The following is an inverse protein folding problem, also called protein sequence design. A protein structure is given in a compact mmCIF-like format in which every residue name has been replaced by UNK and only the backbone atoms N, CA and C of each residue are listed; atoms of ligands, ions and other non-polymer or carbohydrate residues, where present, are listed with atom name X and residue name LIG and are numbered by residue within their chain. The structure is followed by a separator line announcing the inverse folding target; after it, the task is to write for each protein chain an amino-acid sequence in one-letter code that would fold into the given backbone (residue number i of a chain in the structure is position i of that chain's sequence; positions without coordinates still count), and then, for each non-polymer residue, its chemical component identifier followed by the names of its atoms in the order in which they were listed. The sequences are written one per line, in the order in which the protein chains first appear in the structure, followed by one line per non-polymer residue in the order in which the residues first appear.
data_IF_759885945962
#
_entry.id   IF_759885945962
#
_cell.length_a   1.000
_cell.length_b   1.000
_cell.length_c   1.000
_cell.angle_alpha   90.00
_cell.angle_beta   90.00
_cell.angle_gamma   90.00
#
_symmetry.space_group_name_H-M   'P 1'
#
loop_
_entity.id
_entity.type
_entity.pdbx_description
1 polymer ?
#
# COMPACT_ATOMS: atom_id res chain seq x y z
N UNK A 1 -1.97 82.11 -6.41
CA UNK A 1 -2.50 80.75 -6.41
C UNK A 1 -2.56 80.04 -5.69
N UNK A 2 -3.77 80.04 -4.84
CA UNK A 2 -3.31 78.40 -3.83
C UNK A 2 -4.27 77.57 -4.29
N UNK A 3 -3.09 76.09 -4.60
CA UNK A 3 -3.69 74.96 -5.37
C UNK A 3 -3.36 74.19 -3.67
N UNK A 4 -4.92 73.29 -4.04
CA UNK A 4 -5.48 72.37 -2.81
C UNK A 4 -5.11 71.46 -3.15
N UNK A 5 -4.21 69.77 -2.18
CA UNK A 5 -4.52 68.95 -2.21
C UNK A 5 -5.32 68.33 -1.24
N UNK A 6 -6.01 67.06 -2.06
CA UNK A 6 -7.13 66.29 -1.57
C UNK A 6 -6.56 65.37 -0.62
N UNK A 7 -7.18 65.30 0.67
CA UNK A 7 -6.27 64.17 1.64
C UNK A 7 -7.27 63.29 1.02
N UNK A 8 -6.38 61.84 0.25
CA UNK A 8 -7.21 60.02 0.35
C UNK A 8 -7.10 59.80 1.51
N UNK A 9 -8.39 59.82 2.24
CA UNK A 9 -8.29 58.69 3.31
C UNK A 9 -8.00 57.27 2.77
N UNK A 10 -7.33 56.66 2.84
CA UNK A 10 -7.15 54.79 2.58
C UNK A 10 -7.52 54.31 3.89
N UNK A 11 -9.05 53.76 3.11
CA UNK A 11 -9.63 52.62 4.06
C UNK A 11 -8.96 51.39 4.02
N UNK A 12 -8.36 51.24 5.20
CA UNK A 12 -7.32 49.67 5.53
C UNK A 12 -8.73 48.55 5.43
N UNK A 13 -8.79 48.16 4.68
CA UNK A 13 -9.52 46.59 4.55
C UNK A 13 -8.73 45.61 5.67
N UNK A 14 -9.12 45.57 6.73
CA UNK A 14 -8.72 44.07 7.35
C UNK A 14 -9.67 43.19 6.86
N UNK A 15 -8.60 41.78 6.61
CA UNK A 15 -8.59 40.55 6.03
C UNK A 15 -8.99 39.93 7.45
N UNK A 16 -9.79 39.46 7.32
CA UNK A 16 -9.39 38.80 9.02
C UNK A 16 -8.81 37.47 8.31
N UNK A 17 -7.56 37.36 9.04
CA UNK A 17 -6.53 36.39 9.27
C UNK A 17 -7.20 34.84 10.20
N UNK A 18 -8.09 34.02 9.43
CA UNK A 18 -8.41 32.62 9.92
C UNK A 18 -7.29 32.14 10.63
N UNK A 19 -7.05 32.54 11.66
CA UNK A 19 -5.90 31.20 12.57
C UNK A 19 -5.95 29.82 12.57
N UNK A 20 -5.70 29.08 11.65
CA UNK A 20 -5.74 27.89 11.86
C UNK A 20 -5.05 27.14 13.25
N UNK A 21 -6.10 27.11 14.44
CA UNK A 21 -5.14 25.87 15.35
C UNK A 21 -4.24 25.41 14.85
N UNK A 22 -3.26 25.28 15.42
CA UNK A 22 -2.14 24.40 15.26
C UNK A 22 -2.54 22.30 15.74
N UNK A 23 -2.24 21.93 15.08
CA UNK A 23 -2.68 20.68 15.50
C UNK A 23 -1.92 19.88 16.57
N UNK A 24 -2.49 19.46 17.67
CA UNK A 24 -1.97 19.17 19.25
C UNK A 24 -1.03 18.06 18.98
N UNK A 25 -0.19 17.57 19.27
CA UNK A 25 1.02 16.18 19.41
C UNK A 25 0.10 15.58 19.68
N UNK A 26 0.43 14.20 19.38
CA UNK A 26 -0.41 12.75 19.55
C UNK A 26 -0.28 12.37 20.54
N UNK A 27 -1.53 11.50 21.38
CA UNK A 27 -0.90 10.68 22.95
C UNK A 27 -0.80 9.05 22.29
N UNK A 28 0.11 8.67 22.83
CA UNK A 28 0.22 7.11 22.90
C UNK A 28 -0.67 6.71 24.17
N UNK A 29 -1.62 5.68 23.40
CA UNK A 29 -2.52 4.99 24.63
C UNK A 29 -1.52 3.46 25.01
N UNK A 30 -1.44 2.44 23.55
CA UNK A 30 -0.58 1.71 23.48
C UNK A 30 0.40 1.63 22.43
N UNK A 31 1.68 1.21 22.45
CA UNK A 31 2.58 1.10 21.35
C UNK A 31 2.96 -0.74 21.35
N UNK A 32 2.62 -1.61 22.33
CA UNK A 32 3.18 -2.66 22.31
C UNK A 32 4.47 -3.24 22.70
N UNK A 33 5.29 -2.00 22.88
CA UNK A 33 6.98 -2.20 22.54
C UNK A 33 7.04 -2.99 23.54
N UNK A 34 6.76 -2.99 25.03
CA UNK A 34 6.68 -3.24 26.29
C UNK A 34 6.94 -5.15 26.10
N UNK A 35 7.99 -5.66 27.46
CA UNK A 35 8.49 -7.02 27.73
C UNK A 35 7.24 -7.59 28.38
N UNK A 36 6.53 -7.05 28.29
CA UNK A 36 4.93 -7.92 29.04
C UNK A 36 3.63 -6.78 28.65
N UNK A 37 2.59 -7.04 29.11
CA UNK A 37 1.25 -5.77 28.74
C UNK A 37 1.00 -4.73 30.09
N UNK A 38 1.99 -4.84 30.91
CA UNK A 38 2.32 -3.85 31.88
C UNK A 38 0.77 -3.31 32.86
N UNK A 39 0.12 -2.46 32.81
CA UNK A 39 -1.08 -2.62 33.65
C UNK A 39 -2.11 -2.77 32.49
N UNK A 40 -1.88 -3.50 31.89
CA UNK A 40 -3.33 -4.01 30.82
C UNK A 40 -3.98 -5.41 31.67
N UNK A 41 -5.22 -5.60 31.86
CA UNK A 41 -5.85 -6.96 32.09
C UNK A 41 -5.90 -7.79 31.33
N UNK A 42 -5.22 -8.80 31.42
CA UNK A 42 -5.58 -10.41 30.31
C UNK A 42 -6.23 -10.91 31.05
N UNK A 43 -7.23 -11.61 30.52
CA UNK A 43 -8.44 -12.35 30.72
C UNK A 43 -8.28 -13.98 29.29
N UNK A 44 -8.44 -15.10 29.94
CA UNK A 44 -8.46 -16.23 28.92
C UNK A 44 -7.02 -16.42 28.52
N UNK A 45 -7.05 -17.45 27.13
CA UNK A 45 -5.89 -17.62 27.27
C UNK A 45 -5.54 -16.74 25.64
N UNK A 46 -6.11 -16.47 25.00
CA UNK A 46 -5.79 -15.79 23.45
C UNK A 46 -4.36 -15.07 23.54
N UNK A 47 -4.59 -14.41 24.35
CA UNK A 47 -3.59 -12.93 24.33
C UNK A 47 -1.87 -13.30 24.96
N UNK A 48 -1.79 -14.43 25.69
CA UNK A 48 -0.46 -14.44 26.84
C UNK A 48 -0.68 -14.12 27.57
N UNK A 49 1.14 -13.73 27.97
CA UNK A 49 1.34 -12.54 29.03
C UNK A 49 1.88 -11.21 28.30
N UNK A 50 2.47 -11.40 27.08
CA UNK A 50 2.87 -10.19 26.24
C UNK A 50 2.84 -10.23 25.29
N UNK A 51 3.19 -9.20 24.53
CA UNK A 51 2.86 -8.86 22.98
C UNK A 51 3.86 -9.74 22.41
N UNK A 52 3.08 -10.53 21.35
CA UNK A 52 3.71 -11.08 20.24
C UNK A 52 4.91 -10.28 19.58
N UNK A 53 5.86 -10.84 18.87
CA UNK A 53 7.26 -10.44 17.97
C UNK A 53 6.66 -10.72 16.62
N UNK A 54 5.49 -10.60 16.09
CA UNK A 54 5.14 -10.50 14.78
C UNK A 54 4.67 -11.93 14.66
N UNK A 55 5.10 -12.50 13.43
CA UNK A 55 4.23 -13.74 13.19
C UNK A 55 4.00 -15.06 14.18
N UNK A 56 2.74 -15.59 14.59
CA UNK A 56 2.69 -17.01 15.61
C UNK A 56 3.10 -18.13 14.63
N UNK A 57 3.44 -19.33 15.51
CA UNK A 57 2.90 -20.18 14.88
C UNK A 57 2.29 -21.13 14.51
N UNK A 58 2.12 -21.65 13.10
CA UNK A 58 0.86 -21.78 12.33
C UNK A 58 0.08 -20.93 12.19
N UNK A 59 0.12 -19.88 12.00
CA UNK A 59 -0.52 -18.37 11.74
C UNK A 59 0.01 -18.10 10.18
N UNK A 60 -0.73 -17.55 9.06
CA UNK A 60 -0.24 -16.77 7.91
C UNK A 60 1.38 -15.72 8.25
N UNK A 61 1.52 -15.06 7.20
CA UNK A 61 2.32 -14.42 7.96
C UNK A 61 2.16 -12.69 8.09
N UNK A 62 1.97 -12.36 9.38
CA UNK A 62 2.02 -11.30 9.81
C UNK A 62 2.75 -9.52 9.54
N UNK A 63 2.24 -9.28 8.99
CA UNK A 63 3.27 -7.86 8.78
C UNK A 63 1.81 -6.25 8.76
N UNK A 64 2.66 -5.08 8.68
CA UNK A 64 1.99 -3.88 8.78
C UNK A 64 1.98 -3.65 10.33
N UNK A 65 2.51 -4.04 11.12
CA UNK A 65 2.24 -3.53 12.44
C UNK A 65 4.05 -2.80 13.02
N UNK A 66 4.31 -1.71 13.44
CA UNK A 66 5.21 -1.15 13.65
C UNK A 66 5.99 -1.85 15.06
N UNK A 67 6.95 -1.22 15.17
CA UNK A 67 8.39 -1.19 16.00
C UNK A 67 8.55 -2.90 16.01
N UNK A 68 8.53 -3.62 17.74
CA UNK A 68 8.81 -4.61 17.73
C UNK A 68 7.47 -5.72 18.08
N UNK A 69 6.73 -4.94 18.64
CA UNK A 69 5.52 -5.74 19.30
C UNK A 69 4.06 -5.52 18.64
N UNK A 70 3.20 -6.06 18.66
CA UNK A 70 2.01 -6.35 18.49
C UNK A 70 0.72 -6.83 19.86
N UNK A 71 -0.30 -6.52 19.76
CA UNK A 71 -1.42 -7.68 20.12
C UNK A 71 -1.41 -9.18 18.94
N UNK A 72 -1.72 -9.93 19.26
CA UNK A 72 -1.80 -11.06 18.01
C UNK A 72 -2.54 -12.27 19.57
N UNK A 73 -3.86 -12.36 19.58
CA UNK A 73 -4.55 -13.60 19.63
C UNK A 73 -4.97 -14.50 19.29
N UNK A 74 -4.05 -14.95 18.09
CA UNK A 74 -3.82 -16.18 17.72
C UNK A 74 -3.14 -16.97 18.48
N UNK A 75 -2.50 -16.79 19.85
CA UNK A 75 -1.57 -17.61 20.36
C UNK A 75 -2.56 -19.04 21.17
N UNK A 76 -2.22 -19.88 20.43
CA UNK A 76 -3.32 -21.10 20.87
C UNK A 76 -3.64 -22.12 19.37
N UNK A 77 -3.78 -20.68 18.68
CA UNK A 77 -4.71 -20.90 17.08
C UNK A 77 -5.84 -20.10 17.67
N UNK A 78 -7.12 -20.45 16.17
CA UNK A 78 -8.29 -19.95 16.73
C UNK A 78 -9.28 -20.09 17.36
N UNK A 79 -8.75 -21.59 18.46
CA UNK A 79 -9.72 -21.63 19.29
C UNK A 79 -9.19 -21.26 20.47
N UNK A 80 -8.45 -19.87 20.82
CA UNK A 80 -8.18 -19.95 21.96
C UNK A 80 -9.22 -18.18 22.02
N UNK A 81 -9.70 -17.84 23.05
CA UNK A 81 -10.63 -17.01 23.66
C UNK A 81 -9.95 -16.15 24.80
N UNK A 82 -10.55 -14.84 25.25
CA UNK A 82 -10.18 -14.04 25.73
C UNK A 82 -10.51 -12.89 25.77
N UNK A 83 -9.79 -11.56 26.72
CA UNK A 83 -9.69 -10.43 26.91
C UNK A 83 -8.54 -9.70 27.09
N UNK A 84 -8.23 -8.47 26.53
CA UNK A 84 -7.37 -7.54 26.76
C UNK A 84 -7.56 -6.56 26.90
N UNK A 85 -7.69 -5.67 28.03
CA UNK A 85 -8.56 -4.20 28.74
C UNK A 85 -7.36 -3.49 29.43
N UNK A 86 -7.47 -2.15 28.49
CA UNK A 86 -6.70 -1.44 29.37
C UNK A 86 -6.92 -0.20 30.62
N UNK A 87 -5.80 0.48 31.11
CA UNK A 87 -6.26 1.36 31.81
C UNK A 87 -7.04 2.15 31.64
N UNK A 88 -8.19 2.98 32.58
CA UNK A 88 -9.07 3.90 31.98
C UNK A 88 -7.63 5.14 31.56
N UNK A 89 -7.93 5.76 30.38
CA UNK A 89 -7.53 6.89 30.03
C UNK A 89 -8.17 7.95 29.79
N UNK A 90 -8.25 9.53 29.94
CA UNK A 90 -8.85 10.74 29.12
C UNK A 90 -8.73 10.80 28.01
N UNK A 91 -9.62 10.89 26.74
CA UNK A 91 -9.89 11.14 25.49
C UNK A 91 -9.88 12.92 25.61
N UNK A 92 -8.66 13.42 24.78
CA UNK A 92 -7.96 14.12 24.77
C UNK A 92 -7.24 14.81 23.39
N UNK A 93 -7.61 13.97 22.17
CA UNK A 93 -8.16 14.28 20.94
C UNK A 93 -9.32 13.65 19.78
N UNK A 94 -9.34 14.68 19.01
CA UNK A 94 -10.68 14.22 17.87
C UNK A 94 -10.32 12.75 17.79
N UNK A 95 -9.92 11.88 17.37
CA UNK A 95 -9.44 10.47 16.81
C UNK A 95 -8.93 9.68 17.67
N UNK A 96 -9.31 8.51 17.59
CA UNK A 96 -8.38 7.50 18.10
C UNK A 96 -7.90 6.34 17.01
N UNK A 97 -7.20 6.77 16.50
CA UNK A 97 -6.38 5.91 15.80
C UNK A 97 -5.78 4.79 16.21
N UNK A 98 -5.36 3.36 15.37
CA UNK A 98 -4.97 1.96 15.65
C UNK A 98 -4.51 1.06 14.24
N UNK A 99 -3.66 0.31 14.79
CA UNK A 99 -3.66 -0.92 13.68
C UNK A 99 -4.31 -2.09 14.03
N UNK A 100 -5.25 -2.30 12.95
CA UNK A 100 -6.01 -3.89 13.29
C UNK A 100 -6.05 -4.38 12.18
N UNK A 101 -6.29 -5.98 12.34
CA UNK A 101 -6.09 -6.93 11.31
C UNK A 101 -6.56 -8.28 12.14
N UNK A 102 -6.79 -9.33 11.33
CA UNK A 102 -7.64 -10.83 12.27
C UNK A 102 -9.21 -10.61 11.45
N UNK A 103 -9.80 -11.06 12.15
CA UNK A 103 -11.15 -11.54 11.94
C UNK A 103 -11.85 -10.46 12.19
N UNK A 104 -13.14 -10.86 11.24
CA UNK A 104 -14.59 -10.08 10.79
C UNK A 104 -15.77 -10.33 11.66
N UNK A 105 -15.45 -10.38 12.90
CA UNK A 105 -16.76 -10.93 14.08
C UNK A 105 -17.05 -9.96 14.79
N UNK A 106 -17.82 -8.70 14.57
CA UNK A 106 -18.49 -8.14 14.86
C UNK A 106 -18.84 -8.54 16.54
N UNK A 107 -18.64 -7.32 17.80
CA UNK A 107 -18.97 -7.87 18.70
C UNK A 107 -18.08 -9.73 19.42
N UNK A 108 -17.37 -10.05 19.12
CA UNK A 108 -16.76 -11.67 19.23
C UNK A 108 -15.22 -11.15 18.98
N UNK A 109 -15.06 -10.59 17.72
CA UNK A 109 -13.67 -10.32 17.58
C UNK A 109 -13.30 -9.32 17.12
N UNK A 110 -13.14 -8.34 17.99
CA UNK A 110 -12.75 -6.96 18.12
C UNK A 110 -12.34 -6.13 19.00
N UNK A 111 -11.86 -4.40 18.22
CA UNK A 111 -11.50 -3.83 19.49
C UNK A 111 -12.53 -2.75 19.96
N UNK A 112 -13.04 -2.39 20.68
CA UNK A 112 -14.16 -1.82 21.72
C UNK A 112 -13.17 -0.16 22.44
N UNK A 113 -13.69 0.36 22.20
CA UNK A 113 -13.79 1.76 22.85
C UNK A 113 -15.12 1.55 24.07
N UNK A 114 -14.66 1.57 25.20
CA UNK A 114 -15.53 1.82 26.34
C UNK A 114 -15.68 3.02 26.90
N UNK A 115 -17.26 3.79 27.17
CA UNK A 115 -17.03 4.78 28.05
C UNK A 115 -18.12 4.44 28.89
N UNK A 116 -18.15 4.60 30.49
CA UNK A 116 -18.77 4.86 30.94
C UNK A 116 -19.32 2.96 31.53
N UNK A 117 -18.60 1.95 31.32
CA UNK A 117 -18.80 0.94 30.85
C UNK A 117 -19.70 0.44 29.60
N UNK A 118 -19.97 1.06 28.74
CA UNK A 118 -20.62 1.23 27.42
C UNK A 118 -19.80 1.17 26.67
N UNK A 119 -20.04 0.22 25.53
CA UNK A 119 -19.09 0.55 24.02
C UNK A 119 -19.83 1.29 23.26
N UNK A 120 -19.09 2.34 23.13
CA UNK A 120 -19.70 3.35 22.29
C UNK A 120 -18.92 3.72 20.90
N UNK A 121 -17.98 2.84 20.64
CA UNK A 121 -17.06 1.85 18.90
C UNK A 121 -16.79 0.78 19.20
N UNK A 122 -16.42 0.39 18.23
CA UNK A 122 -16.34 -0.77 17.41
C UNK A 122 -15.73 -1.03 16.53
N UNK A 123 -14.24 -2.07 15.92
CA UNK A 123 -14.06 -1.61 15.47
C UNK A 123 -13.16 -3.62 14.83
N UNK A 124 -13.31 -4.25 13.86
CA UNK A 124 -12.87 -6.17 13.75
C UNK A 124 -11.92 -5.19 12.67
N UNK A 125 -11.42 -6.60 11.99
CA UNK A 125 -10.15 -7.09 10.97
C UNK A 125 -10.74 -7.26 10.01
N UNK A 126 -10.46 -7.06 8.74
CA UNK A 126 -11.21 -7.47 7.22
C UNK A 126 -11.64 -8.81 7.18
N UNK A 127 -11.20 -9.92 7.65
CA UNK A 127 -11.58 -11.15 7.04
C UNK A 127 -12.65 -11.73 7.72
N UNK A 128 -13.67 -11.86 6.76
CA UNK A 128 -14.60 -12.34 7.21
C UNK A 128 -15.27 -13.86 6.39
N UNK A 129 -14.00 -14.66 5.52
CA UNK A 129 -14.62 -15.79 5.29
C UNK A 129 -12.73 -16.28 4.80
N UNK A 130 -12.66 -17.72 4.44
CA UNK A 130 -11.44 -18.61 3.82
C UNK A 130 -10.83 -17.70 3.41
N UNK A 131 -9.45 -17.34 3.23
CA UNK A 131 -8.55 -16.97 2.43
C UNK A 131 -8.60 -15.30 3.51
N UNK A 132 -7.55 -14.06 2.66
CA UNK A 132 -7.45 -13.05 3.46
C UNK A 132 -5.89 -12.96 3.80
N UNK A 133 -5.66 -11.37 4.51
CA UNK A 133 -4.28 -11.21 5.21
C UNK A 133 -4.27 -10.85 6.87
N UNK A 134 -3.55 -11.41 6.99
CA UNK A 134 -2.66 -11.08 8.41
C UNK A 134 -2.47 -9.55 8.40
N UNK A 135 -2.36 -8.77 7.39
CA UNK A 135 -1.92 -7.37 7.78
C UNK A 135 -2.40 -6.70 8.70
N UNK A 136 -1.87 -5.71 9.42
CA UNK A 136 -2.33 -4.63 10.33
C UNK A 136 -2.60 -3.78 8.86
N UNK A 137 -3.74 -2.80 9.41
CA UNK A 137 -4.13 -1.57 9.05
C UNK A 137 -4.60 -0.12 9.67
N UNK A 138 -4.18 0.76 9.02
CA UNK A 138 -4.97 2.00 10.23
C UNK A 138 -6.72 1.86 10.06
N UNK A 139 -7.15 2.04 10.79
CA UNK A 139 -8.31 2.52 11.52
C UNK A 139 -8.76 3.45 12.41
N UNK A 140 -9.74 4.37 12.02
CA UNK A 140 -9.81 5.38 13.10
C UNK A 140 -11.14 5.83 13.63
N UNK A 141 -11.48 5.94 14.83
CA UNK A 141 -12.69 6.38 15.39
C UNK A 141 -12.62 7.97 15.73
N UNK A 142 -13.45 8.43 15.10
CA UNK A 142 -14.12 9.84 15.38
C UNK A 142 -14.95 10.15 17.23
N UNK A 143 -14.56 10.43 17.90
CA UNK A 143 -14.29 10.83 19.23
C UNK A 143 -14.05 12.16 19.75
N UNK A 144 -14.52 12.90 18.68
CA UNK A 144 -14.75 14.19 18.85
C UNK A 144 -15.73 15.20 20.27
N UNK A 145 -16.80 14.15 20.03
CA UNK A 145 -17.88 14.26 21.08
C UNK A 145 -17.54 13.77 22.38
N UNK A 146 -16.53 12.83 22.82
CA UNK A 146 -16.20 12.35 23.60
C UNK A 146 -14.86 13.09 24.20
N UNK A 147 -14.69 14.22 24.23
CA UNK A 147 -13.40 14.72 24.50
C UNK A 147 -13.81 15.23 25.79
N UNK A 148 -12.55 14.82 26.59
CA UNK A 148 -12.55 15.31 28.31
C UNK A 148 -13.25 13.73 29.08
N UNK A 149 -14.25 13.27 28.50
CA UNK A 149 -14.25 11.72 29.39
C UNK A 149 -13.57 10.85 29.13
N UNK A 150 -13.55 9.41 30.29
CA UNK A 150 -12.84 8.57 30.66
C UNK A 150 -13.09 7.58 29.66
N UNK A 151 -12.14 6.82 29.28
CA UNK A 151 -12.47 5.77 28.46
C UNK A 151 -11.62 4.58 28.66
N UNK A 152 -12.12 3.27 28.20
CA UNK A 152 -11.35 2.28 28.47
C UNK A 152 -10.96 1.59 27.17
N UNK A 153 -9.88 0.74 26.82
CA UNK A 153 -10.07 0.00 25.57
C UNK A 153 -10.22 -1.30 25.79
N UNK A 154 -10.76 -2.32 25.14
CA UNK A 154 -11.06 -3.53 25.41
C UNK A 154 -10.98 -4.18 23.77
N UNK A 155 -9.92 -5.41 23.84
CA UNK A 155 -9.49 -5.96 22.62
C UNK A 155 -10.11 -7.47 23.00
N UNK A 156 -11.11 -8.17 22.16
CA UNK A 156 -12.17 -8.85 22.21
C UNK A 156 -11.61 -10.27 21.64
N UNK A 157 -11.36 -11.11 21.92
CA UNK A 157 -11.04 -12.40 20.80
C UNK A 157 -12.26 -13.48 21.70
N UNK A 158 -13.64 -14.21 21.33
CA UNK A 158 -14.69 -15.03 22.03
C UNK A 158 -15.27 -15.86 20.72
N UNK A 159 -14.43 -16.26 19.63
CA UNK A 159 -14.94 -17.40 18.74
C UNK A 159 -13.99 -17.85 18.33
N UNK A 160 -14.33 -18.85 18.27
CA UNK A 160 -13.62 -20.06 17.98
C UNK A 160 -13.62 -20.62 16.25
N UNK A 161 -12.52 -21.25 15.69
CA UNK A 161 -12.49 -21.64 14.04
C UNK A 161 -12.06 -20.41 13.59
N UNK A 162 -11.93 -20.85 12.42
CA UNK A 162 -11.36 -19.50 11.41
C UNK A 162 -11.48 -18.33 11.54
N UNK A 163 -10.31 -18.08 11.40
CA UNK A 163 -10.21 -15.94 11.76
C UNK A 163 -11.23 -15.73 13.03
N UNK A 164 -11.15 -16.79 13.98
CA UNK A 164 -11.16 -16.41 15.29
C UNK A 164 -9.77 -15.53 16.30
N UNK A 165 -9.72 -14.50 15.57
CA UNK A 165 -8.64 -14.36 16.05
C UNK A 165 -8.36 -12.36 15.63
N UNK A 166 -7.73 -11.67 16.19
CA UNK A 166 -7.41 -10.51 15.84
C UNK A 166 -6.08 -9.41 16.73
N UNK A 167 -5.55 -9.01 15.81
CA UNK A 167 -3.66 -8.47 15.44
C UNK A 167 -4.10 -6.66 15.60
N UNK A 168 -3.29 -6.17 17.07
CA UNK A 168 -3.77 -4.71 16.85
C UNK A 168 -2.60 -4.01 17.63
N UNK A 169 -2.15 -3.14 16.95
CA UNK A 169 -0.85 -2.43 17.29
C UNK A 169 -1.82 -0.45 17.17
N UNK A 170 -0.20 -0.22 17.90
CA UNK A 170 -0.13 1.99 17.80
C UNK A 170 -1.79 1.92 18.31
N UNK A 171 -2.50 2.16 19.40
CA UNK A 171 -3.12 2.83 19.69
C UNK A 171 -2.79 3.90 20.26
N UNK A 172 -2.96 5.44 19.17
CA UNK A 172 -3.11 6.52 19.82
C UNK A 172 -4.32 7.73 19.33
N UNK A 173 -4.35 8.61 20.24
CA UNK A 173 -5.26 9.70 20.40
C UNK A 173 -4.23 11.17 19.19
N UNK A 174 -4.98 11.34 18.19
CA UNK A 174 -4.80 12.77 17.17
C UNK A 174 -5.68 13.45 16.86
N UNK A 175 -5.28 14.29 16.33
CA UNK A 175 -6.63 15.68 15.76
C UNK A 175 -6.90 15.04 14.55
N UNK A 176 -6.01 14.29 13.57
CA UNK A 176 -6.42 13.27 11.76
C UNK A 176 -6.34 11.93 12.45
N UNK A 177 -7.59 11.70 11.49
CA UNK A 177 -7.64 10.38 11.10
C UNK A 177 -6.69 9.54 10.93
N UNK A 178 -6.24 8.19 10.68
CA UNK A 178 -5.54 7.80 10.32
C UNK A 178 -6.29 6.54 9.43
N UNK A 179 -6.01 5.91 7.64
CA UNK A 179 -6.75 4.80 7.23
C UNK A 179 -6.55 5.54 5.82
N UNK A 180 -7.72 4.34 5.19
CA UNK A 180 -7.33 4.83 3.43
C UNK A 180 -8.02 4.90 2.68
N UNK A 181 -8.07 5.56 1.49
CA UNK A 181 -9.18 5.77 0.67
C UNK A 181 -8.99 5.55 -0.65
N UNK A 182 -9.71 5.37 -1.62
CA UNK A 182 -9.12 5.03 -3.06
C UNK A 182 -9.20 6.69 -4.08
N UNK A 183 -8.41 6.85 -4.63
CA UNK A 183 -8.18 8.25 -5.06
C UNK A 183 -8.14 7.61 -6.54
N UNK A 184 -8.42 8.57 -7.18
CA UNK A 184 -9.04 9.11 -9.19
C UNK A 184 -8.20 10.31 -9.63
N UNK A 185 -7.47 9.89 -10.90
CA UNK A 185 -6.93 11.29 -11.53
C UNK A 185 -7.11 10.94 -13.22
N UNK A 186 -7.75 11.77 -13.37
CA UNK A 186 -7.75 12.18 -15.64
C UNK A 186 -6.52 12.62 -16.15
N UNK A 187 -6.31 11.87 -17.37
CA UNK A 187 -5.09 12.39 -17.70
C UNK A 187 -4.99 12.37 -19.18
N UNK A 188 -5.21 13.14 -19.91
CA UNK A 188 -5.24 12.89 -21.40
C UNK A 188 -3.67 13.05 -21.71
N UNK A 189 -3.69 11.61 -22.53
CA UNK A 189 -1.93 10.91 -23.32
C UNK A 189 -2.04 11.82 -24.71
N UNK A 190 -0.65 12.25 -24.17
CA UNK A 190 -0.50 13.29 -24.89
C UNK A 190 1.52 12.60 -25.35
N UNK A 191 2.33 11.60 -24.83
CA UNK A 191 3.32 11.28 -24.49
C UNK A 191 3.12 9.85 -24.80
N UNK A 192 4.23 9.07 -25.08
CA UNK A 192 3.98 7.41 -25.31
C UNK A 192 4.31 6.88 -23.97
N UNK A 193 5.00 7.31 -22.93
CA UNK A 193 5.08 6.37 -21.42
C UNK A 193 4.73 7.57 -20.12
N UNK A 194 4.17 5.95 -19.31
CA UNK A 194 3.36 7.29 -18.08
C UNK A 194 4.62 6.43 -16.84
N UNK A 195 5.33 7.78 -16.58
CA UNK A 195 6.17 7.38 -15.18
C UNK A 195 5.45 7.04 -14.10
N UNK A 196 6.02 6.26 -13.35
CA UNK A 196 5.46 6.02 -12.09
C UNK A 196 6.59 5.97 -10.83
N UNK A 197 6.80 7.02 -9.89
CA UNK A 197 7.50 6.85 -8.90
C UNK A 197 7.18 5.61 -8.30
N UNK A 198 8.22 5.11 -7.69
CA UNK A 198 8.13 3.49 -6.46
C UNK A 198 9.19 3.72 -5.45
N UNK A 199 8.64 4.09 -4.15
CA UNK A 199 9.13 3.38 -2.91
C UNK A 199 9.28 2.24 -2.35
N UNK A 200 10.65 1.49 -2.21
CA UNK A 200 10.60 0.20 -2.46
C UNK A 200 10.35 0.20 -0.82
N UNK A 201 9.17 -0.90 -0.59
CA UNK A 201 8.72 -1.19 0.78
C UNK A 201 7.91 -0.36 1.44
N UNK A 202 7.48 0.51 0.97
CA UNK A 202 5.95 1.24 0.79
C UNK A 202 5.21 0.11 0.77
N UNK A 203 3.80 0.70 1.30
CA UNK A 203 2.30 -0.03 1.17
C UNK A 203 2.19 -0.12 -0.53
N UNK A 204 1.96 -1.28 -0.60
CA UNK A 204 1.26 -2.10 -2.19
C UNK A 204 -0.17 -1.50 -2.02
N UNK A 205 -0.57 -0.74 -3.22
CA UNK A 205 -1.72 -0.06 -3.58
C UNK A 205 -1.99 -0.44 -5.12
N UNK A 206 -3.32 -0.89 -5.26
CA UNK A 206 -3.54 -1.28 -6.45
C UNK A 206 -3.91 -0.24 -6.98
N UNK A 207 -2.72 -0.24 -8.68
CA UNK A 207 -3.02 0.83 -9.88
C UNK A 207 -4.03 0.44 -10.65
N UNK A 208 -5.16 1.20 -11.42
CA UNK A 208 -5.80 0.75 -12.34
C UNK A 208 -5.74 2.05 -13.43
N UNK A 209 -5.52 1.42 -14.88
CA UNK A 209 -5.47 2.65 -15.73
C UNK A 209 -6.90 2.25 -16.92
N UNK A 210 -7.25 3.20 -16.93
CA UNK A 210 -8.55 2.74 -17.68
C UNK A 210 -8.81 3.70 -19.05
N UNK A 211 -9.30 3.24 -20.11
CA UNK A 211 -9.25 3.90 -21.57
C UNK A 211 -10.78 3.71 -21.10
N UNK A 212 -11.71 4.46 -22.02
CA UNK A 212 -13.06 4.53 -21.89
C UNK A 212 -14.07 3.38 -20.97
N UNK A 213 -13.76 3.81 -19.74
CA UNK A 213 -14.28 2.78 -19.00
C UNK A 213 -13.68 1.37 -18.87
N UNK A 214 -12.83 0.88 -19.82
CA UNK A 214 -12.21 -0.58 -19.77
C UNK A 214 -10.76 -0.58 -19.11
N UNK A 215 -10.52 -1.11 -18.31
CA UNK A 215 -9.08 -1.48 -17.33
C UNK A 215 -8.79 -2.39 -18.37
N UNK A 216 -7.85 -1.47 -18.84
CA UNK A 216 -6.20 -1.24 -19.91
C UNK A 216 -5.32 -1.92 -19.21
N UNK A 217 -4.76 -1.51 -17.67
CA UNK A 217 -3.72 -1.96 -17.38
C UNK A 217 -3.89 -1.96 -15.34
N UNK A 218 -3.58 -3.21 -14.83
CA UNK A 218 -3.71 -3.47 -13.40
C UNK A 218 -2.62 -4.26 -12.95
N UNK A 219 -2.36 -3.43 -12.22
CA UNK A 219 -0.89 -4.26 -11.25
C UNK A 219 -1.12 -3.61 -9.69
N UNK A 220 0.08 -4.36 -9.09
CA UNK A 220 0.19 -3.44 -7.73
C UNK A 220 1.74 -3.00 -7.48
N UNK A 221 1.42 -1.81 -7.19
CA UNK A 221 2.56 -0.53 -6.60
C UNK A 221 2.95 0.28 -6.08
N UNK A 222 4.50 -0.10 -5.09
CA UNK A 222 4.58 0.56 -4.21
C UNK A 222 4.75 2.11 -4.32
N UNK A 223 3.36 2.56 -4.97
CA UNK A 223 3.45 4.02 -5.05
C UNK A 223 3.82 5.12 -4.19
N UNK A 224 5.16 6.17 -4.61
CA UNK A 224 6.16 6.47 -3.55
C UNK A 224 4.73 7.86 -3.55
N UNK A 225 4.85 8.30 -2.08
CA UNK A 225 4.10 9.67 -1.58
C UNK A 225 5.42 10.88 -1.76
N UNK A 226 6.40 10.29 -1.23
CA UNK A 226 7.68 10.85 -1.13
C UNK A 226 8.96 10.86 -2.12
N UNK A 227 9.77 11.23 -2.16
CA UNK A 227 10.88 11.12 -2.68
C UNK A 227 11.38 9.82 -3.38
N UNK A 228 11.04 9.21 -4.13
CA UNK A 228 11.26 7.83 -5.33
C UNK A 228 12.67 6.80 -4.71
N UNK A 229 12.55 5.46 -4.68
CA UNK A 229 13.91 4.93 -4.95
C UNK A 229 13.93 4.77 -6.66
N UNK A 230 13.01 4.78 -7.06
CA UNK A 230 13.33 4.19 -8.80
C UNK A 230 12.12 5.00 -9.38
N UNK A 231 11.93 4.75 -10.84
CA UNK A 231 10.95 5.26 -11.27
C UNK A 231 10.56 3.94 -12.55
N UNK A 232 9.10 3.50 -12.09
CA UNK A 232 8.62 2.38 -13.09
C UNK A 232 7.98 3.23 -14.23
N UNK A 233 7.41 2.66 -14.83
CA UNK A 233 6.58 3.49 -16.49
C UNK A 233 5.70 2.17 -16.97
N UNK A 234 4.64 2.65 -17.51
CA UNK A 234 3.78 2.37 -18.10
C UNK A 234 4.13 2.83 -20.01
N UNK A 235 3.96 2.01 -20.78
CA UNK A 235 4.09 2.11 -22.47
C UNK A 235 2.77 2.31 -22.50
N UNK A 236 2.00 3.54 -22.71
CA UNK A 236 0.56 4.05 -22.99
C UNK A 236 0.48 4.78 -24.63
N UNK A 237 1.17 4.78 -25.80
CA UNK A 237 1.03 4.73 -26.75
C UNK A 237 0.26 4.46 -27.48
N UNK A 238 -0.20 3.50 -27.26
CA UNK A 238 -1.94 2.78 -28.03
C UNK A 238 -2.76 3.84 -27.65
N UNK A 239 -2.61 4.85 -26.32
CA UNK A 239 -3.96 5.71 -25.91
C UNK A 239 -3.67 7.09 -26.39
N UNK A 240 -2.77 7.68 -26.58
CA UNK A 240 -2.31 8.67 -27.52
C UNK A 240 -3.87 9.36 -27.88
N UNK A 241 -4.27 10.63 -27.64
CA UNK A 241 -5.64 11.14 -28.06
C UNK A 241 -6.42 10.87 -27.08
N UNK A 242 -6.11 9.97 -26.10
CA UNK A 242 -7.37 9.18 -25.47
C UNK A 242 -7.14 9.57 -23.71
N UNK A 243 -8.03 10.38 -23.29
CA UNK A 243 -7.98 10.64 -21.37
C UNK A 243 -8.22 8.94 -20.97
N UNK A 244 -6.80 8.93 -20.03
CA UNK A 244 -6.37 7.95 -19.01
C UNK A 244 -7.54 7.64 -17.67
N UNK A 245 -8.18 7.39 -16.85
CA UNK A 245 -8.65 7.74 -15.75
C UNK A 245 -7.76 6.49 -14.80
N UNK A 246 -6.99 7.19 -14.00
CA UNK A 246 -5.70 6.34 -13.18
C UNK A 246 -6.44 6.35 -11.74
N UNK A 247 -6.34 5.20 -11.10
CA UNK A 247 -7.59 5.08 -9.96
C UNK A 247 -6.28 3.93 -9.18
N UNK A 248 -6.26 4.27 -8.00
CA UNK A 248 -5.40 3.54 -6.77
C UNK A 248 -6.47 3.57 -5.41
N UNK A 249 -6.01 2.44 -5.31
CA UNK A 249 -6.83 2.20 -4.20
C UNK A 249 -6.02 1.97 -2.37
N UNK A 250 -6.85 1.96 -1.51
CA UNK A 250 -5.91 2.09 -0.30
C UNK A 250 -4.58 2.78 -0.29
N UNK A 251 -4.67 4.11 -0.33
CA UNK A 251 -3.59 5.39 -0.51
C UNK A 251 -4.23 6.06 0.68
N UNK A 252 -3.01 6.60 1.75
CA UNK A 252 -3.31 6.59 3.22
C UNK A 252 -4.34 8.14 2.58
N UNK A 253 -5.04 8.21 3.80
CA UNK A 253 -5.94 9.68 3.75
C UNK A 253 -5.11 10.85 3.06
N UNK A 254 -5.50 11.77 2.19
CA UNK A 254 -5.50 12.74 2.26
C UNK A 254 -4.07 12.86 0.79
N UNK A 255 -3.52 11.35 0.78
CA UNK A 255 -2.41 11.31 -0.08
C UNK A 255 -2.34 11.57 -1.37
N UNK A 256 -1.37 12.41 -1.82
CA UNK A 256 -0.93 13.48 -3.16
C UNK A 256 0.02 12.26 -4.20
N UNK A 257 0.30 10.57 -3.84
CA UNK A 257 0.72 10.03 -4.74
C UNK A 257 0.17 10.04 -6.33
N UNK A 258 -0.88 10.20 -6.68
CA UNK A 258 -0.88 10.30 -8.10
C UNK A 258 -0.73 11.75 -8.65
N UNK A 259 -0.57 12.74 -7.83
CA UNK A 259 -0.34 13.70 -8.44
C UNK A 259 1.69 13.50 -9.05
N UNK A 260 2.39 12.63 -8.44
CA UNK A 260 3.75 12.56 -8.90
C UNK A 260 3.92 11.23 -10.00
N UNK A 261 2.76 11.12 -10.54
CA UNK A 261 2.75 10.45 -11.67
C UNK A 261 2.86 11.62 -13.11
N UNK A 262 3.54 11.30 -13.91
CA UNK A 262 4.40 12.25 -14.85
C UNK A 262 4.53 11.32 -16.88
N UNK A 263 4.16 12.09 -17.22
CA UNK A 263 3.59 11.65 -19.35
C UNK A 263 5.48 11.84 -19.48
N UNK A 264 6.25 11.32 -20.21
CA UNK A 264 7.66 11.43 -20.86
C UNK A 264 7.14 10.67 -22.56
N UNK A 265 7.76 10.95 -23.44
CA UNK A 265 7.97 10.56 -24.77
C UNK A 265 9.41 9.80 -24.49
N UNK A 266 9.92 9.26 -23.21
CA UNK A 266 11.23 8.54 -23.18
C UNK A 266 10.75 7.72 -22.02
N UNK A 267 11.55 6.49 -21.98
CA UNK A 267 11.57 5.61 -20.89
C UNK A 267 12.22 6.19 -19.78
N UNK A 268 12.32 6.65 -18.30
CA UNK A 268 13.27 7.32 -17.34
C UNK A 268 14.86 7.12 -17.55
N UNK A 269 15.31 8.37 -17.54
CA UNK A 269 16.66 8.14 -17.66
C UNK A 269 17.19 8.25 -16.58
N UNK A 270 18.01 6.72 -16.87
CA UNK A 270 18.61 6.77 -15.03
C UNK A 270 19.82 6.59 -15.50
N UNK A 271 20.52 7.96 -15.33
CA UNK A 271 22.18 8.45 -15.03
C UNK A 271 23.02 7.35 -14.64
N UNK A 272 23.61 6.60 -15.60
CA UNK A 272 24.54 5.29 -14.85
C UNK A 272 23.80 3.79 -15.18
N UNK A 273 22.55 3.63 -15.62
CA UNK A 273 21.85 2.60 -16.20
C UNK A 273 22.64 1.53 -16.43
N UNK A 274 23.11 0.54 -16.07
CA UNK A 274 23.45 -0.10 -16.02
C UNK A 274 25.50 -0.30 -15.54
N UNK A 275 25.72 0.71 -14.84
CA UNK A 275 26.30 0.89 -14.21
C UNK A 275 26.94 1.38 -12.66
N UNK A 276 25.23 0.47 -12.66
CA UNK A 276 25.77 0.21 -10.61
C UNK A 276 26.51 -0.40 -10.12
N UNK A 277 27.17 -0.41 -8.81
CA UNK A 277 28.19 -1.13 -8.39
C UNK A 277 27.87 -2.63 -8.33
N UNK A 278 26.48 -3.17 -8.14
CA UNK A 278 26.10 -4.64 -7.92
C UNK A 278 25.60 -4.60 -9.23
N UNK A 279 25.07 -4.02 -10.58
CA UNK A 279 25.35 -4.87 -11.75
C UNK A 279 26.05 -5.70 -12.76
N UNK A 280 25.60 -6.97 -12.61
CA UNK A 280 26.72 -7.78 -13.83
C UNK A 280 27.10 -6.76 -15.06
N UNK A 281 27.85 -7.13 -15.68
CA UNK A 281 28.23 -6.22 -16.70
C UNK A 281 28.29 -7.25 -17.92
N UNK A 282 28.13 -8.83 -17.70
CA UNK A 282 28.33 -9.56 -18.89
C UNK A 282 27.15 -10.58 -18.32
N UNK A 283 26.28 -10.42 -17.88
CA UNK A 283 25.05 -11.27 -17.61
C UNK A 283 24.11 -10.52 -17.90
N UNK A 284 22.63 -10.64 -18.30
CA UNK A 284 21.59 -9.72 -18.77
C UNK A 284 20.97 -9.67 -17.15
N UNK A 285 20.50 -8.57 -17.31
CA UNK A 285 19.21 -7.94 -16.34
C UNK A 285 18.34 -7.12 -17.00
N UNK A 286 17.23 -6.94 -16.55
CA UNK A 286 16.53 -6.00 -16.73
C UNK A 286 16.63 -4.30 -16.80
N UNK A 287 16.71 -3.58 -17.12
CA UNK A 287 16.86 -2.63 -16.39
C UNK A 287 16.23 -1.57 -15.34
N UNK A 288 15.48 -2.49 -14.78
CA UNK A 288 14.04 -2.54 -13.39
C UNK A 288 13.36 -3.68 -12.81
N UNK A 289 13.42 -3.33 -12.00
CA UNK A 289 12.20 -4.62 -11.24
C UNK A 289 12.79 -5.59 -11.19
N UNK A 290 11.74 -6.31 -10.52
CA UNK A 290 12.30 -7.72 -10.38
C UNK A 290 12.02 -8.69 -11.67
N UNK A 291 13.28 -9.58 -12.15
CA UNK A 291 13.13 -11.05 -12.91
C UNK A 291 13.52 -12.30 -12.43
N UNK A 292 12.95 -13.14 -12.62
CA UNK A 292 13.15 -14.57 -12.48
C UNK A 292 13.52 -15.45 -13.88
N UNK A 293 13.02 -16.72 -14.16
CA UNK A 293 12.54 -17.80 -15.02
C UNK A 293 12.99 -17.05 -16.21
N UNK A 294 14.16 -17.52 -17.30
CA UNK A 294 14.12 -17.48 -18.47
C UNK A 294 13.18 -17.94 -19.32
N UNK A 295 12.06 -17.55 -20.47
CA UNK A 295 11.09 -17.68 -21.00
C UNK A 295 11.31 -17.72 -22.57
N UNK A 296 10.54 -18.51 -23.01
CA UNK A 296 10.11 -18.88 -24.65
C UNK A 296 12.10 -18.52 -25.53
N UNK A 297 13.04 -18.87 -25.25
CA UNK A 297 14.02 -19.22 -25.65
C UNK A 297 14.20 -19.45 -26.80
N UNK A 298 14.24 -18.51 -28.28
CA UNK A 298 14.12 -19.16 -29.89
C UNK A 298 15.32 -18.49 -30.34
N UNK A 299 15.99 -18.78 -31.43
CA UNK A 299 16.59 -18.10 -32.29
C UNK A 299 15.83 -18.01 -33.46
N UNK A 300 15.78 -17.13 -33.87
CA UNK A 300 14.87 -16.05 -35.21
C UNK A 300 15.43 -14.73 -35.63
N UNK A 301 14.95 -15.26 -37.02
CA UNK A 301 15.70 -14.13 -37.98
C UNK A 301 17.24 -13.30 -37.28
N UNK A 302 18.04 -13.77 -36.95
CA UNK A 302 19.53 -13.68 -36.72
C UNK A 302 19.54 -13.11 -35.48
N UNK A 303 18.41 -13.44 -34.39
CA UNK A 303 18.76 -13.06 -33.42
C UNK A 303 18.33 -14.24 -32.22
N UNK A 304 19.02 -14.06 -31.05
CA UNK A 304 18.63 -14.90 -29.82
C UNK A 304 17.76 -13.90 -29.22
N UNK A 305 16.56 -14.42 -28.80
CA UNK A 305 15.46 -14.19 -28.08
C UNK A 305 15.24 -14.59 -26.72
N UNK A 306 15.34 -13.44 -25.62
CA UNK A 306 15.34 -13.85 -24.13
C UNK A 306 13.87 -13.45 -23.56
N UNK A 307 13.05 -14.04 -23.20
CA UNK A 307 11.82 -13.76 -22.60
C UNK A 307 11.98 -14.36 -21.21
N UNK A 308 11.59 -13.04 -20.15
CA UNK A 308 11.83 -13.34 -19.04
C UNK A 308 10.48 -13.15 -17.56
N UNK A 309 9.99 -14.09 -16.82
CA UNK A 309 9.27 -13.46 -15.86
C UNK A 309 9.90 -12.20 -15.43
N UNK A 310 9.15 -11.16 -15.36
CA UNK A 310 9.24 -9.92 -15.02
C UNK A 310 7.91 -8.99 -14.39
N UNK A 311 8.40 -8.54 -13.22
CA UNK A 311 7.66 -7.78 -12.27
C UNK A 311 8.61 -6.47 -12.63
N UNK A 312 7.31 -5.52 -13.70
CA UNK A 312 8.37 -3.79 -14.05
C UNK A 312 8.04 -2.96 -13.10
N UNK A 313 7.00 -2.96 -12.29
CA UNK A 313 6.57 -2.15 -11.00
C UNK A 313 7.03 -2.44 -9.87
N UNK A 314 7.96 -3.20 -9.38
CA UNK A 314 8.23 -3.77 -8.07
C UNK A 314 9.48 -4.58 -7.69
N UNK A 315 9.99 -4.47 -6.61
CA UNK A 315 11.55 -5.53 -6.54
C UNK A 315 11.15 -6.91 -5.52
N UNK A 316 10.01 -6.98 -5.78
CA UNK A 316 9.30 -8.61 -5.44
C UNK A 316 9.03 -9.50 -6.64
N UNK A 317 8.40 -10.86 -5.96
CA UNK A 317 7.49 -11.43 -6.88
C UNK A 317 5.95 -10.88 -7.06
N UNK A 318 5.17 -10.67 -7.91
CA UNK A 318 4.38 -10.26 -8.55
C UNK A 318 4.11 -9.46 -9.79
N UNK A 319 2.91 -9.58 -9.95
CA UNK A 319 2.56 -8.68 -11.39
C UNK A 319 3.13 -9.09 -12.66
N UNK A 320 3.52 -10.63 -13.33
CA UNK A 320 4.13 -11.06 -13.83
C UNK A 320 3.56 -10.65 -15.24
N UNK A 321 4.80 -10.51 -16.05
CA UNK A 321 4.63 -10.08 -16.81
C UNK A 321 5.84 -11.08 -18.05
N UNK A 322 5.70 -11.14 -19.44
CA UNK A 322 7.26 -11.46 -19.89
C UNK A 322 7.96 -10.36 -20.96
N UNK A 323 8.92 -9.71 -19.88
CA UNK A 323 9.84 -9.01 -20.35
C UNK A 323 10.37 -10.01 -21.93
N UNK A 324 10.99 -8.47 -22.48
CA UNK A 324 11.86 -9.33 -23.87
C UNK A 324 13.44 -8.85 -23.99
N UNK A 325 14.34 -9.13 -24.21
CA UNK A 325 15.54 -8.90 -24.90
C UNK A 325 16.00 -9.76 -26.10
N UNK A 326 16.85 -8.99 -26.40
CA UNK A 326 17.26 -9.75 -27.85
C UNK A 326 18.69 -9.53 -27.90
N UNK A 327 19.42 -10.48 -28.61
CA UNK A 327 20.99 -10.45 -28.89
C UNK A 327 21.67 -11.47 -30.02
N UNK A 328 22.51 -10.53 -30.65
CA UNK A 328 22.95 -11.30 -31.75
C UNK A 328 24.27 -12.75 -31.34
N UNK A 329 24.57 -12.55 -29.82
CA UNK A 329 25.55 -13.25 -29.89
C UNK A 329 25.75 -13.89 -28.46
N UNK A 330 24.70 -13.81 -27.37
CA UNK A 330 24.18 -14.14 -26.08
C UNK A 330 24.85 -13.16 -25.10
N UNK A 331 26.00 -12.13 -25.34
CA UNK A 331 26.13 -11.48 -24.58
C UNK A 331 25.96 -10.20 -24.51
N UNK A 332 25.55 -9.53 -26.04
CA UNK A 332 25.45 -7.88 -25.75
C UNK A 332 23.86 -8.22 -26.08
N UNK A 333 23.19 -7.55 -25.14
CA UNK A 333 21.33 -7.70 -25.13
C UNK A 333 20.98 -6.21 -25.15
N UNK A 334 19.98 -6.53 -26.18
CA UNK A 334 19.07 -5.35 -26.07
C UNK A 334 17.60 -5.64 -25.72
N UNK A 335 17.48 -4.78 -24.68
CA UNK A 335 15.91 -4.88 -23.94
C UNK A 335 14.88 -4.07 -24.92
N UNK A 336 13.85 -5.40 -25.25
CA UNK A 336 12.68 -4.39 -25.85
C UNK A 336 11.39 -4.48 -25.21
N UNK A 337 10.20 -3.65 -25.61
CA UNK A 337 9.11 -3.55 -24.91
C UNK A 337 8.77 -5.05 -24.31
N UNK A 338 7.80 -5.11 -23.16
CA UNK A 338 7.45 -6.44 -22.83
C UNK A 338 6.57 -6.80 -24.12
N UNK A 339 6.81 -8.21 -23.97
CA UNK A 339 6.18 -9.02 -24.94
C UNK A 339 4.76 -10.04 -24.48
N UNK A 340 4.36 -9.94 -23.06
CA UNK A 340 3.45 -10.28 -23.01
C UNK A 340 2.78 -9.32 -21.72
N UNK A 341 1.32 -9.11 -21.50
CA UNK A 341 0.78 -8.38 -20.61
C UNK A 341 -0.02 -9.71 -19.68
N UNK A 342 -0.61 -9.28 -18.38
CA UNK A 342 -1.30 -10.24 -17.66
C UNK A 342 -2.49 -9.69 -17.99
N UNK A 343 -3.88 -10.42 -18.65
CA UNK A 343 -5.13 -9.86 -19.49
C UNK A 343 -6.00 -9.42 -18.20
N UNK A 344 -5.94 -9.30 -17.34
CA UNK A 344 -6.33 -8.90 -16.33
C UNK A 344 -5.62 -9.11 -14.84
N UNK A 345 -5.94 -8.49 -13.54
CA UNK A 345 -5.48 -8.48 -12.68
C UNK A 345 -5.07 -10.31 -12.22
N UNK A 346 -4.09 -10.76 -11.67
CA UNK A 346 -4.30 -11.71 -10.51
C UNK A 346 -4.20 -13.21 -12.02
N UNK A 347 -4.38 -12.58 -13.15
CA UNK A 347 -3.81 -13.89 -14.21
C UNK A 347 -2.49 -13.67 -14.86
N UNK A 348 -1.65 -14.05 -14.18
CA UNK A 348 0.17 -13.65 -14.19
C UNK A 348 0.26 -14.39 -15.51
N UNK A 349 0.98 -14.20 -16.00
CA UNK A 349 1.92 -14.51 -17.14
C UNK A 349 3.48 -15.24 -16.74
N UNK A 350 2.54 -16.49 -16.70
CA UNK A 350 3.78 -17.62 -16.04
C UNK A 350 4.33 -18.18 -16.73
N UNK A 351 6.26 -19.19 -16.21
CA UNK A 351 6.87 -19.37 -17.39
C UNK A 351 6.11 -20.17 -18.36
N UNK A 352 7.11 -20.46 -19.37
CA UNK A 352 6.92 -21.27 -20.39
C UNK A 352 7.66 -21.07 -21.67
N UNK A 353 7.45 -21.64 -23.03
CA UNK A 353 8.30 -21.70 -23.98
C UNK A 353 7.94 -20.98 -25.60
N UNK A 354 8.50 -20.85 -26.08
CA UNK A 354 8.13 -20.57 -27.34
C UNK A 354 9.10 -21.01 -28.68
N UNK A 355 8.27 -21.61 -29.93
CA UNK A 355 8.81 -22.19 -31.22
C UNK A 355 8.24 -21.48 -32.34
N UNK A 356 9.09 -21.90 -33.33
CA UNK A 356 9.15 -21.17 -34.64
C UNK A 356 8.05 -21.89 -35.46
N UNK A 357 6.99 -21.83 -35.73
CA UNK A 357 5.99 -22.60 -36.16
C UNK A 357 5.88 -22.45 -37.69
N UNK A 358 7.28 -23.04 -38.19
CA UNK A 358 7.65 -22.67 -39.88
C UNK A 358 6.76 -23.18 -40.82
N UNK A 359 6.08 -24.22 -40.03
CA UNK A 359 4.96 -24.62 -41.18
C UNK A 359 3.04 -24.12 -41.35
N UNK A 360 2.90 -23.00 -40.19
CA UNK A 360 1.80 -22.78 -39.96
C UNK A 360 0.84 -23.84 -39.29
N UNK A 361 1.67 -24.80 -38.47
CA UNK A 361 0.18 -25.86 -37.97
C UNK A 361 -0.82 -25.38 -37.12
N UNK A 362 -0.54 -24.24 -36.20
CA UNK A 362 -1.01 -23.70 -35.82
C UNK A 362 -2.66 -22.51 -36.70
N UNK A 363 -2.17 -22.06 -37.45
CA UNK A 363 -3.31 -21.15 -38.48
C UNK A 363 -3.59 -19.79 -37.54
N UNK A 364 -2.16 -19.27 -36.87
CA UNK A 364 -2.23 -18.04 -36.60
C UNK A 364 -1.85 -17.34 -37.19
#
# INVERSE_FOLDING_TARGET
MKICVPALLGLCLLVPTLLFAADRADIVIADFEGDDYGTWKVEGTAFGMRPARGTLPGQMPVDGFQGRGLVNSFLGGDDATGKLTSPEFRIERRHINFLIGGGRHPGLVCINLLVAGQVVRSATGPNGSAGGTERLDWDSWNVSELEGRTAVIQIVDDRKGGWGHINVDQILQSDRPQGYESARRELPINQSYLHLPVKTGARKVRLKLNVAGQTVREFDIELAEAEPDFQAFCDVTAFRGQTLTIEADRLPLGSRALDGLRQADDVPAVSGLYSEPARPQFHFTSRRGWLNDPNGLVYAGGQWHLFYQHNPFGWGWGNMHWGHAVSPDLFHWRELPIALYPQRYDDWCFSGSALIDVKNTSGF
#
